data_IF_797671153285
#
_entry.id   IF_797671153285
#
_cell.length_a   1.000
_cell.length_b   1.000
_cell.length_c   1.000
_cell.angle_alpha   90.00
_cell.angle_beta   90.00
_cell.angle_gamma   90.00
#
_symmetry.space_group_name_H-M   'P 1'
#
loop_
_entity.id
_entity.type
_entity.pdbx_description
1 polymer ?
#
# COMPACT_ATOMS: atom_id res chain seq x y z
N UNK A 1 -5.79 4.45 -16.87
CA UNK A 1 -5.38 3.89 -15.24
C UNK A 1 -4.27 4.46 -14.95
N UNK A 2 -4.33 5.24 -13.93
CA UNK A 2 -3.06 6.10 -13.11
C UNK A 2 -2.58 5.61 -12.33
N UNK A 3 -1.27 5.54 -12.39
CA UNK A 3 -0.35 5.18 -11.40
C UNK A 3 -0.28 5.84 -10.13
N UNK A 4 -0.18 5.48 -8.94
CA UNK A 4 -0.52 6.78 -7.43
C UNK A 4 1.01 6.35 -6.59
N UNK A 5 1.21 7.42 -5.96
CA UNK A 5 2.09 6.89 -5.10
C UNK A 5 1.58 8.24 -3.81
N UNK A 6 1.83 7.34 -2.61
CA UNK A 6 1.57 8.42 -1.64
C UNK A 6 2.99 8.54 -0.60
N UNK A 7 3.41 9.79 -0.40
CA UNK A 7 4.56 10.26 0.44
C UNK A 7 4.44 11.47 1.18
N UNK A 8 5.36 11.64 2.33
CA UNK A 8 6.24 13.17 2.88
C UNK A 8 6.47 13.73 1.78
N UNK A 9 6.63 14.76 1.42
CA UNK A 9 7.42 15.85 1.02
C UNK A 9 8.69 16.09 1.45
N UNK A 10 9.61 15.67 1.94
CA UNK A 10 10.98 15.28 1.99
C UNK A 10 12.17 15.00 1.43
N UNK A 11 13.31 15.19 1.22
CA UNK A 11 14.04 14.47 0.89
C UNK A 11 14.63 13.18 0.29
N UNK A 12 14.21 12.24 1.55
CA UNK A 12 14.49 10.83 0.93
C UNK A 12 13.54 10.66 0.04
N UNK A 13 12.40 11.23 -0.12
CA UNK A 13 11.21 10.45 -1.32
C UNK A 13 11.38 11.08 -2.54
N UNK A 14 12.10 12.44 -2.47
CA UNK A 14 12.71 12.89 -3.55
C UNK A 14 12.99 12.08 -4.48
N UNK A 15 14.32 11.55 -3.80
CA UNK A 15 15.47 10.39 -3.87
C UNK A 15 14.45 9.37 -5.00
N UNK A 16 13.64 9.00 -3.90
CA UNK A 16 13.43 7.56 -4.28
C UNK A 16 12.46 7.94 -5.29
N UNK A 17 11.36 8.69 -5.42
CA UNK A 17 10.53 8.99 -6.67
C UNK A 17 11.40 9.33 -8.16
N UNK A 18 12.56 10.15 -7.93
CA UNK A 18 13.39 9.93 -8.91
C UNK A 18 13.75 9.35 -9.82
N UNK A 19 14.14 8.16 -9.09
CA UNK A 19 14.64 6.68 -9.52
C UNK A 19 13.18 6.40 -10.30
N UNK A 20 12.43 5.87 -9.21
CA UNK A 20 11.02 5.28 -9.58
C UNK A 20 10.28 6.07 -10.95
N UNK A 21 10.39 7.21 -11.02
CA UNK A 21 9.34 7.99 -12.35
C UNK A 21 10.25 7.60 -13.18
N UNK A 22 11.79 7.67 -13.18
CA UNK A 22 12.88 7.87 -14.76
C UNK A 22 12.50 6.54 -15.33
N UNK A 23 12.39 5.36 -14.21
CA UNK A 23 11.83 4.51 -14.81
C UNK A 23 10.41 3.82 -14.99
N UNK A 24 9.75 4.37 -14.52
CA UNK A 24 8.18 4.29 -14.71
C UNK A 24 7.83 4.90 -15.70
N UNK A 25 8.83 6.34 -16.52
CA UNK A 25 8.56 6.76 -17.99
C UNK A 25 9.46 6.46 -18.99
N UNK A 26 10.59 5.62 -18.52
CA UNK A 26 11.08 4.63 -19.46
C UNK A 26 10.53 3.45 -20.41
N UNK A 27 9.23 2.90 -19.40
CA UNK A 27 8.47 2.42 -19.90
C UNK A 27 7.33 2.70 -19.94
N UNK A 28 7.46 3.83 -20.68
CA UNK A 28 6.06 4.68 -21.08
C UNK A 28 4.82 4.84 -20.56
N UNK A 29 5.17 4.90 -18.91
CA UNK A 29 4.12 5.34 -18.29
C UNK A 29 3.54 6.84 -18.08
N UNK A 30 2.69 7.28 -18.21
CA UNK A 30 2.64 8.94 -18.41
C UNK A 30 1.82 9.23 -17.61
N UNK A 31 0.58 8.15 -17.31
CA UNK A 31 -0.65 8.54 -15.77
C UNK A 31 -0.05 8.78 -14.95
N UNK A 32 0.50 9.66 -13.74
CA UNK A 32 1.34 9.12 -13.06
C UNK A 32 0.49 10.47 -12.07
N UNK A 33 -0.13 9.81 -10.38
CA UNK A 33 -0.14 10.93 -9.42
C UNK A 33 0.58 11.10 -8.31
N UNK A 34 0.71 12.01 -7.88
CA UNK A 34 1.61 11.92 -6.74
C UNK A 34 1.06 12.79 -5.41
N UNK A 35 0.60 11.85 -4.58
CA UNK A 35 0.11 11.93 -3.23
C UNK A 35 1.32 12.47 -2.24
N UNK A 36 1.40 14.25 -1.79
CA UNK A 36 2.40 14.56 -1.08
C UNK A 36 1.67 15.17 0.72
N UNK A 37 1.87 14.87 1.64
CA UNK A 37 1.64 15.48 3.00
C UNK A 37 2.80 16.83 2.69
N UNK A 38 2.50 17.80 3.12
CA UNK A 38 2.91 18.57 3.28
C UNK A 38 4.08 19.00 4.30
N UNK A 39 5.94 19.34 3.35
CA UNK A 39 6.73 19.69 4.52
C UNK A 39 7.58 20.57 3.87
N UNK A 40 8.30 20.11 2.32
CA UNK A 40 9.25 21.43 1.49
C UNK A 40 8.15 20.95 0.26
N UNK A 41 7.68 22.75 -0.20
CA UNK A 41 7.06 22.81 -0.70
C UNK A 41 7.62 22.84 -2.57
N UNK A 42 8.86 22.83 -2.54
CA UNK A 42 10.31 22.72 -3.87
C UNK A 42 9.87 21.38 -4.21
N UNK A 43 9.87 19.99 -3.33
CA UNK A 43 9.78 18.79 -3.81
C UNK A 43 8.56 18.96 -5.09
N UNK A 44 7.07 18.63 -4.42
CA UNK A 44 6.08 18.93 -5.45
C UNK A 44 5.93 19.66 -6.25
N UNK A 45 6.40 20.67 -6.64
CA UNK A 45 6.92 21.87 -7.58
C UNK A 45 7.88 21.07 -8.71
N UNK A 46 8.87 20.48 -8.12
CA UNK A 46 10.09 19.72 -8.87
C UNK A 46 9.14 18.62 -9.85
N UNK A 47 8.91 17.81 -9.43
CA UNK A 47 8.35 16.91 -9.59
C UNK A 47 7.28 17.46 -10.71
N UNK A 48 6.10 17.81 -10.49
CA UNK A 48 5.41 18.84 -11.12
C UNK A 48 6.25 19.59 -12.86
N UNK A 49 7.02 19.78 -12.59
CA UNK A 49 7.97 20.57 -13.35
C UNK A 49 8.64 20.20 -14.75
N UNK A 50 9.70 19.14 -13.49
CA UNK A 50 10.68 18.02 -14.13
C UNK A 50 10.20 17.18 -15.23
N UNK A 51 8.70 16.32 -14.68
CA UNK A 51 8.41 15.29 -14.66
C UNK A 51 7.31 14.81 -15.16
N UNK A 52 6.44 16.34 -15.11
CA UNK A 52 5.03 16.80 -16.06
C UNK A 52 4.26 16.05 -15.30
N UNK A 53 4.27 15.12 -14.26
CA UNK A 53 3.00 14.64 -13.44
C UNK A 53 2.21 15.65 -12.53
N UNK A 54 0.94 14.42 -12.74
CA UNK A 54 0.09 15.14 -11.51
C UNK A 54 0.31 14.89 -9.80
N UNK A 55 0.34 16.35 -9.33
CA UNK A 55 0.53 16.65 -8.16
C UNK A 55 -0.53 17.11 -7.34
N UNK A 56 -0.50 16.65 -5.81
CA UNK A 56 -1.64 16.92 -5.06
C UNK A 56 -0.67 16.83 -3.63
N UNK A 57 -0.90 18.15 -2.86
CA UNK A 57 -0.98 18.49 -1.51
C UNK A 57 -1.30 18.44 -0.32
N UNK A 58 -1.23 17.84 0.59
CA UNK A 58 -1.88 18.09 1.75
C UNK A 58 -1.55 18.45 3.00
N UNK A 59 -2.07 19.06 3.78
CA UNK A 59 -1.52 19.25 5.11
C UNK A 59 -1.95 18.01 6.05
N UNK A 60 -0.75 18.03 7.00
CA UNK A 60 -1.00 16.28 7.86
C UNK A 60 -1.39 16.75 9.23
N UNK A 61 -2.78 16.76 8.94
CA UNK A 61 -3.98 17.28 10.10
C UNK A 61 -4.28 15.90 10.54
N UNK A 62 -3.68 14.49 10.83
CA UNK A 62 -3.82 13.57 11.03
C UNK A 62 -3.76 13.66 12.68
N UNK A 63 -4.79 13.29 13.52
CA UNK A 63 -4.78 13.27 14.51
C UNK A 63 -3.73 12.59 15.90
N UNK A 64 -3.51 11.53 14.90
CA UNK A 64 -1.90 10.86 15.43
C UNK A 64 -1.26 10.45 13.94
N UNK A 65 0.24 11.03 14.87
CA UNK A 65 1.55 11.18 13.73
C UNK A 65 2.78 10.07 14.32
N UNK A 66 1.95 9.23 15.60
CA UNK A 66 2.74 8.38 15.64
C UNK A 66 3.39 6.65 15.16
N UNK A 67 2.23 6.90 14.35
CA UNK A 67 2.49 5.77 13.30
C UNK A 67 2.98 6.31 12.03
N UNK A 68 4.07 6.91 11.40
CA UNK A 68 4.18 7.17 10.34
C UNK A 68 3.60 6.66 9.25
N UNK A 69 3.73 4.96 8.72
CA UNK A 69 2.63 4.82 7.64
C UNK A 69 1.38 5.23 7.47
N UNK A 70 0.30 5.58 8.19
CA UNK A 70 -0.67 5.94 8.10
C UNK A 70 -0.90 7.39 7.66
N UNK A 71 -0.13 7.95 7.18
CA UNK A 71 -0.09 8.94 5.93
C UNK A 71 -0.11 8.47 4.75
N UNK A 72 -0.07 7.21 4.04
CA UNK A 72 -0.69 6.66 2.87
C UNK A 72 -2.05 6.62 2.81
N UNK A 73 -3.04 5.79 4.07
CA UNK A 73 -4.40 6.25 3.62
C UNK A 73 -4.63 7.09 4.14
N UNK A 74 -4.59 8.12 4.84
CA UNK A 74 -4.93 9.50 4.85
C UNK A 74 -5.11 10.45 3.47
N UNK A 75 -3.19 10.53 3.22
CA UNK A 75 -3.50 11.43 1.39
C UNK A 75 -4.30 10.66 0.65
N UNK A 76 -4.73 9.19 0.54
CA UNK A 76 -5.63 8.84 -0.28
C UNK A 76 -7.04 9.52 -0.01
N UNK A 77 -7.49 9.11 1.33
CA UNK A 77 -9.11 10.12 2.00
C UNK A 77 -9.02 11.02 1.55
N UNK A 78 -7.98 12.25 1.72
CA UNK A 78 -7.87 13.73 0.95
C UNK A 78 -8.13 14.00 -0.12
N UNK A 79 -7.32 12.85 -1.40
CA UNK A 79 -7.61 12.75 -2.57
C UNK A 79 -9.14 12.40 -2.99
N UNK A 80 -9.53 11.46 -2.46
CA UNK A 80 -10.94 11.05 -3.06
C UNK A 80 -12.04 12.29 -2.29
N UNK A 81 -11.51 13.07 -1.27
CA UNK A 81 -12.70 13.55 -0.26
C UNK A 81 -13.04 14.98 -0.94
N UNK A 82 -11.53 16.08 -1.89
CA UNK A 82 -11.32 16.80 -2.91
C UNK A 82 -12.02 16.76 -3.73
N UNK A 83 -12.34 15.64 -4.68
CA UNK A 83 -13.14 15.35 -5.43
C UNK A 83 -13.57 13.86 -6.10
N UNK A 84 -14.65 13.98 -5.90
CA UNK A 84 -15.38 12.75 -5.67
C UNK A 84 -15.42 11.74 -7.33
N UNK A 85 -14.97 12.29 -8.23
CA UNK A 85 -15.16 11.74 -9.52
C UNK A 85 -13.85 10.68 -9.86
N UNK A 86 -13.04 11.25 -9.22
CA UNK A 86 -11.94 10.14 -8.97
C UNK A 86 -12.09 8.99 -7.99
N UNK A 87 -12.90 8.81 -7.44
CA UNK A 87 -13.70 7.27 -7.48
C UNK A 87 -14.32 6.53 -8.46
N UNK A 88 -14.16 7.20 -9.44
CA UNK A 88 -14.66 6.16 -10.68
C UNK A 88 -13.42 5.95 -11.86
N UNK A 89 -12.48 5.99 -11.08
CA UNK A 89 -11.41 6.10 -11.64
C UNK A 89 -10.41 4.55 -11.24
N UNK A 90 -9.41 4.09 -11.82
CA UNK A 90 -8.73 3.04 -12.07
C UNK A 90 -7.22 3.23 -11.55
N UNK A 91 -6.74 2.90 -10.12
CA UNK A 91 -5.30 2.98 -9.86
C UNK A 91 -4.45 1.80 -10.00
N UNK A 92 -3.01 2.38 -10.09
CA UNK A 92 -1.81 1.07 -9.44
C UNK A 92 -1.04 2.12 -8.57
N UNK A 93 -1.48 1.43 -7.77
CA UNK A 93 -0.36 2.13 -6.30
C UNK A 93 0.25 1.44 -5.82
N UNK A 94 1.80 1.86 -5.60
CA UNK A 94 3.06 1.42 -5.44
C UNK A 94 3.56 2.49 -4.40
N UNK A 95 4.59 2.02 -3.72
CA UNK A 95 5.29 2.82 -2.68
C UNK A 95 6.68 3.30 -3.81
N UNK A 96 7.10 4.36 -3.24
CA UNK A 96 8.41 5.01 -4.20
C UNK A 96 9.63 4.32 -4.50
N UNK A 97 9.85 3.08 -3.30
CA UNK A 97 11.00 2.40 -3.61
C UNK A 97 10.88 0.97 -4.32
N UNK A 98 10.56 1.50 -5.53
CA UNK A 98 9.82 0.63 -6.24
C UNK A 98 10.47 0.80 -7.85
N UNK A 99 11.06 -0.44 -8.55
CA UNK A 99 11.41 -0.43 -9.72
C UNK A 99 10.71 -1.68 -10.69
N UNK A 100 10.74 -1.35 -11.93
CA UNK A 100 9.80 -2.08 -12.62
C UNK A 100 10.97 -2.52 -14.00
N UNK A 101 11.66 -3.68 -14.41
CA UNK A 101 12.02 -4.59 -14.90
C UNK A 101 10.99 -4.95 -16.24
N UNK A 102 9.65 -4.98 -15.97
CA UNK A 102 9.23 -4.70 -17.32
C UNK A 102 7.91 -4.32 -17.17
N UNK A 103 7.67 -3.94 -18.04
CA UNK A 103 5.63 -3.31 -17.85
C UNK A 103 4.69 -4.45 -17.67
N UNK A 104 3.53 -3.87 -16.77
CA UNK A 104 2.65 -5.32 -16.26
C UNK A 104 1.92 -5.26 -17.11
N UNK A 105 1.52 -6.24 -17.16
CA UNK A 105 -0.07 -6.93 -18.47
C UNK A 105 -1.30 -6.61 -17.77
N UNK A 106 -1.48 -5.47 -17.81
CA UNK A 106 -2.90 -5.19 -17.35
C UNK A 106 -3.83 -5.90 -17.54
N UNK A 107 -3.88 -6.28 -19.04
CA UNK A 107 -5.11 -7.16 -19.14
C UNK A 107 -5.05 -8.34 -19.03
N UNK A 108 -4.39 -9.04 -17.99
CA UNK A 108 -4.00 -9.89 -17.16
C UNK A 108 -5.04 -10.06 -15.71
N UNK A 109 -5.24 -8.40 -15.04
CA UNK A 109 -6.15 -8.16 -14.59
C UNK A 109 -7.28 -7.12 -14.56
N UNK A 110 -8.99 -7.84 -14.99
CA UNK A 110 -9.74 -7.17 -15.47
C UNK A 110 -10.50 -6.60 -14.27
N UNK A 111 -10.91 -5.18 -15.14
CA UNK A 111 -11.62 -4.70 -13.60
C UNK A 111 -12.74 -5.24 -13.30
N UNK A 112 -12.99 -5.51 -12.15
CA UNK A 112 -14.16 -5.87 -11.31
C UNK A 112 -14.76 -5.02 -10.12
N UNK A 113 -15.99 -4.68 -10.21
CA UNK A 113 -16.70 -3.62 -9.07
C UNK A 113 -15.95 -3.96 -7.79
N UNK A 114 -15.83 -5.42 -7.43
CA UNK A 114 -15.74 -6.01 -6.55
C UNK A 114 -14.38 -6.77 -5.87
N UNK A 115 -13.86 -6.33 -7.00
CA UNK A 115 -11.93 -7.42 -7.34
C UNK A 115 -11.01 -6.22 -6.70
N UNK A 116 -10.10 -6.34 -6.14
CA UNK A 116 -9.18 -5.35 -5.85
C UNK A 116 -8.09 -6.67 -6.27
N UNK A 117 -6.87 -6.09 -6.60
CA UNK A 117 -5.83 -6.92 -7.52
C UNK A 117 -4.70 -6.97 -6.60
N UNK A 118 -3.65 -7.77 -6.13
CA UNK A 118 -2.62 -7.21 -5.14
C UNK A 118 -1.44 -8.13 -5.42
N UNK A 119 -0.36 -7.93 -5.02
CA UNK A 119 0.86 -8.90 -4.94
C UNK A 119 1.17 -9.98 -3.99
N UNK A 120 1.33 -10.88 -3.60
CA UNK A 120 1.89 -12.02 -2.73
C UNK A 120 2.36 -11.50 -1.63
N UNK A 121 1.56 -11.40 -0.58
CA UNK A 121 2.69 -10.90 0.70
C UNK A 121 2.20 -11.91 2.09
N UNK A 122 1.64 -13.12 1.56
CA UNK A 122 0.89 -13.98 2.89
C UNK A 122 2.08 -14.21 4.01
N UNK A 123 3.59 -14.41 3.42
CA UNK A 123 4.23 -14.41 4.02
C UNK A 123 4.59 -13.96 5.49
N UNK A 124 3.95 -12.49 5.83
CA UNK A 124 4.01 -11.52 6.52
C UNK A 124 2.81 -11.19 6.94
N UNK A 125 1.27 -11.40 6.11
CA UNK A 125 0.28 -10.62 6.26
C UNK A 125 -0.93 -11.49 6.27
N UNK A 126 -0.73 -13.30 6.54
CA UNK A 126 -1.92 -14.13 6.19
C UNK A 126 -1.90 -14.46 7.94
N UNK A 127 -3.31 -14.52 8.47
CA UNK A 127 -3.44 -15.13 9.50
C UNK A 127 -2.69 -16.38 9.84
N UNK A 128 -1.97 -17.69 9.21
CA UNK A 128 -1.20 -18.35 9.65
C UNK A 128 -0.19 -17.79 9.92
N UNK A 129 0.89 -16.59 9.30
CA UNK A 129 1.55 -15.98 10.49
C UNK A 129 1.54 -15.11 11.31
N UNK A 130 0.33 -14.42 11.47
CA UNK A 130 -0.58 -13.59 12.89
C UNK A 130 -0.06 -14.97 14.25
N UNK A 131 -0.99 -16.00 13.83
CA UNK A 131 -0.81 -17.04 14.34
C UNK A 131 0.67 -18.22 14.75
N UNK A 132 1.49 -17.89 13.94
CA UNK A 132 2.80 -18.47 14.25
C UNK A 132 3.14 -17.31 15.36
N UNK A 133 2.89 -16.16 15.40
CA UNK A 133 3.24 -15.17 16.53
C UNK A 133 2.78 -15.14 17.86
N UNK A 134 4.11 -15.15 18.70
CA UNK A 134 3.44 -14.75 20.14
C UNK A 134 2.32 -14.48 20.41
N UNK A 135 1.55 -14.66 21.51
CA UNK A 135 0.09 -14.72 21.62
C UNK A 135 -1.11 -14.44 20.22
N UNK A 136 -0.42 -15.35 19.19
CA UNK A 136 -1.26 -15.05 17.78
C UNK A 136 -2.76 -15.01 17.76
N UNK A 137 -3.62 -15.97 18.46
CA UNK A 137 -4.54 -16.47 17.92
C UNK A 137 -5.58 -15.27 18.92
N UNK A 138 -5.21 -14.34 19.93
CA UNK A 138 -5.86 -13.38 20.42
C UNK A 138 -5.89 -12.47 20.32
N UNK A 139 -4.69 -12.27 19.42
CA UNK A 139 -4.14 -10.68 18.95
C UNK A 139 -4.78 -10.94 17.49
N UNK A 140 -5.30 -12.04 16.28
CA UNK A 140 -6.27 -12.24 15.35
C UNK A 140 -7.77 -11.67 15.68
N UNK A 141 -8.06 -12.25 16.66
CA UNK A 141 -9.27 -12.10 17.21
C UNK A 141 -9.68 -10.43 17.46
N UNK A 142 -8.88 -9.72 18.44
CA UNK A 142 -8.34 -8.17 18.86
C UNK A 142 -8.69 -7.57 17.40
N UNK A 143 -7.55 -7.50 16.71
CA UNK A 143 -7.04 -6.68 15.94
C UNK A 143 -8.48 -7.41 14.58
N UNK A 144 -9.13 -8.36 14.95
CA UNK A 144 -10.61 -8.54 13.96
C UNK A 144 -11.46 -7.63 13.94
N UNK A 145 -11.53 -7.57 15.38
CA UNK A 145 -12.77 -6.89 16.46
C UNK A 145 -12.78 -5.37 16.45
N UNK A 146 -10.87 -5.03 16.23
CA UNK A 146 -10.76 -3.22 16.10
C UNK A 146 -11.12 -3.20 14.62
N UNK A 147 -11.00 -3.55 13.21
CA UNK A 147 -11.09 -3.61 12.20
C UNK A 147 -12.97 -3.71 12.21
N UNK A 148 -13.60 -4.21 12.80
CA UNK A 148 -15.19 -4.47 13.01
C UNK A 148 -15.37 -5.90 12.25
N UNK A 149 -14.76 -6.50 11.59
CA UNK A 149 -14.72 -8.10 11.39
C UNK A 149 -14.70 -9.23 11.76
N UNK A 150 -15.36 -10.26 11.35
CA UNK A 150 -15.04 -11.98 11.49
C UNK A 150 -13.93 -12.35 11.10
N UNK A 151 -13.01 -13.26 12.33
CA UNK A 151 -12.10 -13.83 11.86
C UNK A 151 -12.76 -14.96 10.86
N UNK A 152 -13.44 -15.66 10.88
CA UNK A 152 -14.27 -15.98 9.49
C UNK A 152 -13.86 -15.98 8.15
N UNK A 153 -14.30 -14.73 8.24
CA UNK A 153 -14.66 -13.87 7.30
C UNK A 153 -12.88 -13.52 6.77
N UNK A 154 -12.27 -13.76 7.54
CA UNK A 154 -10.93 -13.04 6.82
C UNK A 154 -10.12 -14.29 6.12
N UNK A 155 -11.13 -15.77 7.04
CA UNK A 155 -10.18 -16.89 6.76
C UNK A 155 -10.27 -17.24 5.59
N UNK A 156 -11.65 -16.12 4.38
CA UNK A 156 -11.72 -16.39 3.47
C UNK A 156 -10.98 -15.47 2.00
N UNK A 157 -10.16 -14.70 2.72
CA UNK A 157 -9.36 -14.58 2.07
C UNK A 157 -7.73 -14.53 2.63
N UNK A 158 -7.66 -15.19 3.27
CA UNK A 158 -6.47 -15.94 3.79
C UNK A 158 -5.14 -16.16 2.55
N UNK A 159 -5.17 -17.14 1.87
CA UNK A 159 -5.08 -16.91 0.88
C UNK A 159 -4.46 -16.27 -0.26
N UNK A 160 -5.17 -15.15 -0.51
CA UNK A 160 -5.12 -13.19 -0.93
C UNK A 160 -4.82 -12.78 0.03
N UNK A 161 -3.78 -12.92 0.75
CA UNK A 161 -2.88 -12.23 1.96
C UNK A 161 -2.36 -10.85 1.43
N UNK A 162 -2.73 -10.26 0.11
CA UNK A 162 -1.59 -9.30 -0.50
C UNK A 162 -1.49 -8.10 -0.05
N UNK A 163 -0.44 -7.46 -0.52
CA UNK A 163 0.24 -6.45 0.03
C UNK A 163 1.34 -5.56 -1.08
N UNK A 164 2.08 -4.35 -0.66
CA UNK A 164 3.05 -3.88 -1.56
C UNK A 164 2.37 -3.00 -2.89
N UNK A 165 2.18 -3.54 -3.52
CA UNK A 165 1.32 -3.53 -4.80
C UNK A 165 -0.11 -3.78 -4.91
N UNK A 166 -0.90 -2.81 -5.31
CA UNK A 166 -2.27 -2.63 -5.59
C UNK A 166 -3.04 -2.11 -7.05
N UNK A 167 -3.77 -2.97 -7.60
CA UNK A 167 -4.20 -2.41 -8.98
C UNK A 167 -5.88 -2.09 -8.23
N UNK A 168 -6.13 -1.39 -7.82
CA UNK A 168 -7.46 -0.39 -7.25
C UNK A 168 -8.24 -0.09 -8.24
N UNK A 169 -9.86 -0.71 -8.07
CA UNK A 169 -10.65 -0.38 -8.88
C UNK A 169 -11.97 0.53 -7.86
N UNK A 170 -11.88 1.53 -8.43
CA UNK A 170 -12.44 2.86 -8.11
C UNK A 170 -12.99 2.82 -6.55
N UNK A 171 -11.73 3.28 -6.05
CA UNK A 171 -11.73 3.47 -4.52
C UNK A 171 -12.81 4.78 -3.96
N UNK A 172 -13.23 4.68 -2.45
CA UNK A 172 -14.13 5.53 -2.03
C UNK A 172 -13.15 6.22 -0.92
N UNK A 173 -13.73 7.37 -0.80
CA UNK A 173 -13.39 8.16 0.16
C UNK A 173 -13.50 7.51 1.86
N UNK A 174 -14.47 7.18 2.10
CA UNK A 174 -14.94 6.00 3.28
C UNK A 174 -13.92 5.30 3.72
N UNK A 175 -13.56 4.86 2.68
CA UNK A 175 -12.89 3.51 2.45
C UNK A 175 -11.64 3.61 2.72
N UNK A 176 -10.73 4.77 2.50
CA UNK A 176 -9.42 5.26 2.33
C UNK A 176 -9.58 5.41 3.90
N UNK A 177 -10.44 6.72 4.42
CA UNK A 177 -10.52 7.34 5.78
C UNK A 177 -10.99 6.14 6.61
N UNK A 178 -11.64 5.38 6.74
CA UNK A 178 -11.44 4.04 7.94
C UNK A 178 -10.28 3.36 7.93
N UNK A 179 -9.18 2.82 6.39
CA UNK A 179 -8.07 2.55 6.76
C UNK A 179 -7.31 3.42 7.67
N UNK A 180 -7.16 4.77 7.17
CA UNK A 180 -6.50 5.81 8.31
C UNK A 180 -6.78 5.32 9.56
N UNK A 181 -8.13 5.52 10.19
CA UNK A 181 -8.55 5.32 11.83
C UNK A 181 -8.12 4.16 11.83
N UNK A 182 -8.90 2.57 11.29
CA UNK A 182 -7.93 1.66 11.73
C UNK A 182 -6.56 1.28 11.98
N UNK A 183 -5.70 1.44 10.86
CA UNK A 183 -4.34 1.51 10.81
C UNK A 183 -3.57 2.04 11.95
N UNK A 184 -4.07 3.12 12.74
CA UNK A 184 -3.27 3.45 13.96
C UNK A 184 -4.12 3.01 15.20
N UNK A 185 -5.44 2.47 15.11
CA UNK A 185 -5.74 2.08 16.24
C UNK A 185 -5.01 0.32 16.44
N UNK A 186 -4.87 -0.45 15.15
CA UNK A 186 -4.09 -1.72 15.07
C UNK A 186 -2.68 -1.51 16.14
N UNK A 187 -1.97 -0.83 14.86
CA UNK A 187 -0.65 0.04 15.64
C UNK A 187 -0.29 0.43 16.90
N UNK A 188 -1.44 1.17 17.72
CA UNK A 188 -1.60 1.14 18.90
C UNK A 188 -1.87 -0.25 19.73
N UNK A 189 -2.76 -0.72 19.53
CA UNK A 189 -2.91 -2.10 19.84
C UNK A 189 -1.94 -3.35 20.23
N UNK A 190 -0.92 -3.26 18.70
CA UNK A 190 0.11 -3.82 18.78
C UNK A 190 1.24 -3.73 19.97
N UNK A 191 1.35 -2.24 19.81
CA UNK A 191 2.23 -1.56 20.83
C UNK A 191 2.25 -2.34 22.25
N UNK A 192 0.89 -2.91 22.59
CA UNK A 192 0.44 -2.70 23.55
C UNK A 192 0.81 -4.57 23.90
N UNK A 193 0.76 -4.96 22.95
CA UNK A 193 0.96 -6.05 23.05
C UNK A 193 2.42 -7.13 23.73
N UNK A 194 2.62 -8.25 23.75
CA UNK A 194 3.45 -9.16 23.76
C UNK A 194 3.68 -10.39 22.99
N UNK A 195 4.66 -9.64 21.93
CA UNK A 195 4.74 -10.59 20.56
C UNK A 195 5.62 -9.94 19.16
N UNK A 196 5.90 -10.89 18.73
CA UNK A 196 6.98 -10.77 17.60
C UNK A 196 6.68 -10.27 16.52
N UNK A 197 5.21 -10.07 15.85
CA UNK A 197 4.35 -9.59 14.80
C UNK A 197 5.21 -8.02 14.50
N UNK A 198 5.26 -8.05 13.05
CA UNK A 198 5.83 -6.74 12.56
C UNK A 198 4.75 -5.91 11.88
N UNK A 199 5.15 -4.92 13.80
CA UNK A 199 4.28 -3.66 14.08
C UNK A 199 3.56 -2.75 13.13
N UNK A 200 4.85 -2.77 12.13
CA UNK A 200 5.37 -1.78 11.43
C UNK A 200 4.20 -2.27 10.00
N UNK A 201 3.69 -3.10 9.97
CA UNK A 201 2.83 -3.56 9.01
C UNK A 201 1.23 -3.04 9.19
N UNK A 202 1.05 -2.53 10.43
CA UNK A 202 -0.50 -2.13 10.50
C UNK A 202 -1.23 -1.72 9.81
N UNK A 203 -0.72 -0.83 9.00
CA UNK A 203 -1.55 0.00 7.90
C UNK A 203 -2.20 -1.07 6.70
N UNK A 204 -1.03 -2.38 6.20
CA UNK A 204 -1.60 -3.03 5.69
C UNK A 204 -2.17 -3.95 6.07
N UNK A 205 -2.39 -4.13 7.57
CA UNK A 205 -3.70 -4.81 7.67
C UNK A 205 -4.59 -4.31 7.65
N UNK A 206 -4.53 -3.23 7.88
CA UNK A 206 -5.51 -2.37 7.79
C UNK A 206 -6.76 -2.11 6.64
N UNK A 207 -5.53 -1.87 5.64
CA UNK A 207 -6.17 -1.76 4.46
C UNK A 207 -6.86 -3.07 4.17
N UNK A 208 -6.21 -4.22 3.55
CA UNK A 208 -6.58 -5.49 3.57
C UNK A 208 -7.97 -5.63 3.97
N UNK A 209 -7.81 -6.12 5.46
CA UNK A 209 -9.08 -6.02 6.02
C UNK A 209 -10.10 -5.53 6.07
N UNK A 210 -10.20 -4.00 6.05
CA UNK A 210 -11.20 -2.76 5.50
C UNK A 210 -11.80 -3.78 3.96
N UNK A 211 -11.20 -4.29 2.95
CA UNK A 211 -11.58 -4.80 2.23
C UNK A 211 -12.77 -5.64 2.50
N UNK A 212 -12.82 -6.46 3.33
CA UNK A 212 -14.13 -7.43 4.12
C UNK A 212 -14.97 -6.27 4.10
N UNK A 213 -15.17 -5.25 5.03
CA UNK A 213 -15.80 -4.62 5.77
C UNK A 213 -16.56 -4.13 4.32
N UNK A 214 -15.83 -3.62 3.61
CA UNK A 214 -16.47 -3.06 2.70
C UNK A 214 -17.17 -4.25 1.34
N UNK A 215 -17.02 -5.19 1.49
CA UNK A 215 -16.81 -6.47 0.63
C UNK A 215 -16.72 -6.20 -0.37
N UNK A 216 -15.72 -5.84 -0.76
CA UNK A 216 -14.29 -6.08 -1.66
C UNK A 216 -13.59 -7.28 -1.16
N UNK A 217 -13.08 -8.42 -2.50
CA UNK A 217 -12.37 -9.35 -2.47
C UNK A 217 -10.88 -8.79 -2.77
N UNK A 218 -9.74 -9.18 -2.32
CA UNK A 218 -8.54 -9.08 -2.65
C UNK A 218 -8.22 -10.23 -3.43
N UNK A 219 -7.28 -10.31 -4.65
CA UNK A 219 -6.98 -11.29 -5.41
C UNK A 219 -6.00 -10.77 -5.94
N UNK A 220 -5.03 -12.04 -5.12
CA UNK A 220 -3.11 -12.28 -5.22
C UNK A 220 -3.10 -12.45 -7.04
N UNK A 221 -2.32 -12.06 -7.53
CA UNK A 221 -1.80 -12.21 -9.16
C UNK A 221 -0.55 -11.84 -9.28
N UNK A 222 0.82 -13.41 -10.01
CA UNK A 222 1.74 -13.24 -10.51
C UNK A 222 2.01 -11.96 -11.25
N UNK A 223 1.46 -11.50 -11.43
CA UNK A 223 1.73 -10.37 -12.54
C UNK A 223 2.21 -8.98 -11.89
N UNK A 224 1.94 -9.64 -10.51
CA UNK A 224 1.93 -8.26 -9.25
C UNK A 224 3.23 -9.20 -8.51
N UNK A 225 4.06 -9.99 -8.72
CA UNK A 225 4.61 -10.40 -7.99
C UNK A 225 6.21 -9.89 -7.70
N UNK A 226 6.53 -9.73 -6.78
CA UNK A 226 7.82 -8.91 -6.65
C UNK A 226 9.11 -9.40 -6.31
N UNK A 227 10.40 -9.13 -5.76
CA UNK A 227 11.35 -9.37 -4.93
C UNK A 227 11.88 -8.27 -4.21
N UNK A 228 12.73 -8.72 -3.32
CA UNK A 228 13.23 -7.52 -2.68
C UNK A 228 14.84 -7.71 -3.04
N UNK A 229 15.94 -6.68 -2.52
CA UNK A 229 16.75 -6.10 -3.23
C UNK A 229 18.06 -7.37 -2.52
N UNK A 230 17.40 -7.77 -1.48
CA UNK A 230 18.29 -8.63 -0.42
C UNK A 230 17.96 -10.22 -1.43
N UNK A 231 16.90 -10.63 -2.34
CA UNK A 231 16.70 -11.51 -3.06
C UNK A 231 17.97 -11.64 -3.95
N UNK A 232 18.08 -13.17 -4.25
CA UNK A 232 19.35 -13.64 -5.33
C UNK A 232 18.77 -13.15 -6.88
N UNK A 233 19.68 -12.43 -7.39
CA UNK A 233 19.40 -11.63 -8.74
C UNK A 233 18.62 -12.99 -9.70
N UNK A 234 18.71 -13.96 -9.64
CA UNK A 234 18.15 -15.06 -10.43
C UNK A 234 16.60 -14.37 -10.39
N UNK A 235 16.15 -14.12 -9.05
CA UNK A 235 14.55 -13.76 -8.79
C UNK A 235 14.08 -12.32 -9.85
N UNK A 236 14.53 -11.68 -9.23
CA UNK A 236 14.99 -10.19 -10.16
C UNK A 236 14.30 -10.28 -11.44
N UNK A 237 14.74 -11.52 -12.54
CA UNK A 237 14.31 -11.73 -14.00
C UNK A 237 13.47 -12.51 -13.81
N UNK A 238 12.73 -13.41 -12.81
CA UNK A 238 11.63 -13.80 -13.05
C UNK A 238 10.22 -13.17 -12.67
N UNK A 239 10.09 -12.17 -11.61
CA UNK A 239 9.33 -10.64 -11.61
C UNK A 239 10.02 -9.93 -12.11
N UNK A 240 8.33 -8.93 -11.87
CA UNK A 240 8.36 -7.23 -12.55
C UNK A 240 9.09 -6.72 -11.84
N UNK A 241 8.86 -6.57 -10.78
CA UNK A 241 8.76 -5.75 -9.82
C UNK A 241 9.87 -5.87 -8.79
N UNK A 242 11.15 -5.01 -8.46
CA UNK A 242 12.11 -4.80 -7.57
C UNK A 242 11.61 -3.90 -6.49
N UNK A 243 11.24 -4.01 -4.71
CA UNK A 243 11.02 -3.38 -4.05
C UNK A 243 12.33 -3.12 -3.26
N UNK A 244 13.25 -1.60 -3.54
CA UNK A 244 14.02 -1.83 -2.53
C UNK A 244 14.64 -1.69 -1.59
N UNK A 245 13.90 -3.22 -0.56
CA UNK A 245 14.35 -2.92 0.74
C UNK A 245 14.27 -4.20 0.95
N UNK A 246 13.33 -4.75 2.59
CA UNK A 246 14.13 -6.21 2.35
C UNK A 246 15.50 -6.34 3.09
N UNK A 247 16.32 -5.45 3.67
CA UNK A 247 17.25 -5.66 4.56
C UNK A 247 17.39 -5.35 6.02
N UNK A 248 17.69 -6.91 6.57
CA UNK A 248 17.65 -6.94 7.82
C UNK A 248 18.96 -6.96 8.69
N UNK A 249 18.91 -6.87 10.17
CA UNK A 249 20.03 -6.88 11.17
C UNK A 249 20.96 -8.41 10.36
N UNK A 250 20.50 -9.18 10.01
CA UNK A 250 21.20 -10.02 9.60
C UNK A 250 21.89 -10.23 8.12
N UNK A 251 21.63 -9.17 7.25
CA UNK A 251 21.87 -9.00 5.70
C UNK A 251 23.41 -8.27 6.16
#
# INVERSE_FOLDING_TARGET
MKYILCQPAINRFKWELEVCLTNLKKLGIKDIVLLFSRHDDQIPIFFEKEYGVEVHVYDDLRDDKEYIPSIKPYLWWKYLEEDHSREDDRYFYIDSDVIFNKRINLRKLPSKDDVWYCSDCCSYLSLDYIRSCENGENILKDMANIVNVTVESLETINTNSGGAQWVINRPKANYWKKVYLDSNRLYRYLRGQKTNIQIWTAEMWAQLWNMMYFNIGPKVHEELDFCFATDPIEKVKEVKILHNAGVTTND
#
